data_IF_044785146365
#
_entry.id   IF_044785146365
#
_cell.length_a   1.000
_cell.length_b   1.000
_cell.length_c   1.000
_cell.angle_alpha   90.00
_cell.angle_beta   90.00
_cell.angle_gamma   90.00
#
_symmetry.space_group_name_H-M   'P 1'
#
loop_
_entity.id
_entity.type
_entity.pdbx_description
1 polymer ?
#
# COMPACT_ATOMS: atom_id res chain seq x y z
N UNK A 1 -2.58 -7.17 19.93
CA UNK A 1 -1.71 -5.85 19.28
C UNK A 1 -1.11 -6.68 17.33
N UNK A 2 -2.00 -6.15 16.99
CA UNK A 2 -1.38 -6.40 15.65
C UNK A 2 -0.39 -6.09 14.88
N UNK A 3 0.57 -6.85 14.43
CA UNK A 3 1.72 -6.39 14.06
C UNK A 3 2.10 -7.58 13.59
N UNK A 4 3.36 -6.98 12.18
CA UNK A 4 4.05 -8.62 11.67
C UNK A 4 4.85 -9.04 12.89
N UNK A 5 4.37 -10.37 12.76
CA UNK A 5 4.51 -11.08 14.19
C UNK A 5 5.69 -12.17 14.14
N UNK A 6 6.04 -12.64 12.91
CA UNK A 6 6.63 -13.82 12.60
C UNK A 6 7.72 -13.27 12.22
N UNK A 7 8.94 -14.22 12.26
CA UNK A 7 10.18 -13.63 11.60
C UNK A 7 10.00 -14.13 9.99
N UNK A 8 9.48 -14.99 9.67
CA UNK A 8 9.08 -15.73 8.07
C UNK A 8 8.38 -14.66 7.86
N UNK A 9 7.13 -13.55 8.12
CA UNK A 9 6.75 -12.58 7.54
C UNK A 9 7.74 -11.65 7.47
N UNK A 10 7.99 -11.29 8.28
CA UNK A 10 8.58 -10.24 8.52
C UNK A 10 9.63 -9.86 7.19
N UNK A 11 10.66 -10.71 7.16
CA UNK A 11 11.75 -11.81 6.36
C UNK A 11 10.96 -11.79 4.97
N UNK A 12 9.87 -12.01 4.56
CA UNK A 12 8.69 -12.06 3.61
C UNK A 12 8.56 -10.92 3.00
N UNK A 13 8.23 -9.34 3.84
CA UNK A 13 7.92 -8.48 3.88
C UNK A 13 9.22 -7.31 3.43
N UNK A 14 10.61 -8.03 4.04
CA UNK A 14 11.95 -7.23 3.98
C UNK A 14 12.43 -7.59 2.20
N UNK A 15 12.03 -8.80 1.97
CA UNK A 15 12.95 -8.77 0.58
C UNK A 15 11.97 -8.44 -0.57
N UNK A 16 10.24 -8.01 -0.40
CA UNK A 16 9.52 -7.80 -0.98
C UNK A 16 10.15 -6.01 -1.24
N UNK A 17 10.08 -5.83 -0.04
CA UNK A 17 9.87 -4.11 -0.05
C UNK A 17 11.44 -3.52 -0.95
N UNK A 18 12.57 -4.63 -0.52
CA UNK A 18 14.15 -4.09 -0.83
C UNK A 18 14.18 -4.46 -2.49
N UNK A 19 12.97 -5.31 -2.68
CA UNK A 19 12.92 -5.50 -4.60
C UNK A 19 12.15 -4.25 -5.21
N UNK A 20 11.45 -3.66 -4.66
CA UNK A 20 10.40 -2.69 -5.22
C UNK A 20 10.85 -1.41 -4.95
N UNK A 21 11.87 -1.17 -3.73
CA UNK A 21 13.15 0.11 -3.29
C UNK A 21 13.70 0.07 -4.20
N UNK A 22 14.69 -1.40 -4.58
CA UNK A 22 16.07 -1.00 -5.78
C UNK A 22 15.17 -0.46 -6.98
N UNK A 23 14.38 -1.21 -7.39
CA UNK A 23 13.82 -0.74 -8.98
C UNK A 23 13.09 0.74 -8.67
N UNK A 24 12.70 1.72 -7.70
CA UNK A 24 12.40 2.54 -7.35
C UNK A 24 13.29 3.46 -7.87
N UNK A 25 14.71 3.11 -7.22
CA UNK A 25 15.56 4.17 -6.92
C UNK A 25 16.20 3.73 -8.31
N UNK A 26 16.12 2.80 -9.09
CA UNK A 26 16.51 2.61 -10.87
C UNK A 26 16.05 3.55 -11.13
N UNK A 27 13.94 3.64 -10.95
CA UNK A 27 13.80 4.58 -12.24
C UNK A 27 14.06 5.59 -11.37
N UNK A 28 14.28 6.31 -10.58
CA UNK A 28 14.20 7.58 -10.30
C UNK A 28 15.99 7.95 -11.15
N UNK A 29 16.57 7.15 -10.81
CA UNK A 29 18.26 7.73 -11.75
C UNK A 29 17.32 7.66 -13.31
N UNK A 30 17.10 7.05 -13.79
CA UNK A 30 16.83 6.92 -15.18
C UNK A 30 16.00 8.00 -15.73
N UNK A 31 15.46 8.19 -14.75
CA UNK A 31 14.27 9.86 -15.22
C UNK A 31 14.85 11.32 -14.17
N UNK A 32 15.63 11.39 -14.14
CA UNK A 32 16.19 12.85 -13.40
C UNK A 32 15.47 13.59 -14.41
N UNK A 33 15.06 14.91 -13.53
CA UNK A 33 14.39 15.81 -14.34
C UNK A 33 12.29 15.58 -14.53
N UNK A 34 12.28 14.57 -14.96
CA UNK A 34 10.96 13.81 -14.89
C UNK A 34 10.06 14.28 -13.30
N UNK A 35 8.67 14.01 -13.76
CA UNK A 35 7.53 14.24 -12.85
C UNK A 35 7.02 12.74 -12.32
N UNK A 36 6.96 12.50 -11.34
CA UNK A 36 6.21 11.47 -10.12
C UNK A 36 5.56 10.51 -11.62
N UNK A 37 4.56 11.05 -11.93
CA UNK A 37 3.36 10.45 -12.57
C UNK A 37 4.24 10.08 -13.89
N UNK A 38 5.54 10.78 -14.69
CA UNK A 38 6.18 10.37 -16.20
C UNK A 38 7.04 8.99 -15.43
N UNK A 39 7.51 8.98 -13.72
CA UNK A 39 8.17 8.22 -13.52
C UNK A 39 7.69 6.67 -13.40
N UNK A 40 6.03 7.05 -12.89
CA UNK A 40 5.74 5.65 -12.54
C UNK A 40 5.27 5.24 -14.05
N UNK A 41 4.66 6.10 -15.49
CA UNK A 41 4.61 5.48 -16.57
C UNK A 41 5.93 4.82 -17.27
N UNK A 42 7.39 5.31 -17.01
CA UNK A 42 8.45 4.61 -17.73
C UNK A 42 8.83 3.79 -16.58
N UNK A 43 8.25 3.43 -15.63
CA UNK A 43 8.32 2.05 -14.80
C UNK A 43 7.50 1.37 -15.15
N UNK A 44 6.29 1.49 -15.96
CA UNK A 44 5.26 -0.01 -15.89
C UNK A 44 6.09 -0.15 -17.54
N UNK A 45 7.06 0.40 -18.33
CA UNK A 45 7.06 0.37 -19.34
C UNK A 45 8.67 -0.63 -19.03
N UNK A 46 9.53 0.22 -18.62
CA UNK A 46 10.95 -0.53 -18.71
C UNK A 46 11.15 -1.79 -17.80
N UNK A 47 10.10 -2.04 -16.28
CA UNK A 47 9.93 -3.30 -15.54
C UNK A 47 9.42 -4.50 -16.18
N UNK A 48 9.28 -5.30 -16.53
CA UNK A 48 8.86 -6.64 -16.79
C UNK A 48 7.63 -7.09 -16.39
N UNK A 49 6.64 -7.26 -17.28
CA UNK A 49 5.03 -7.51 -16.53
C UNK A 49 5.35 -8.13 -15.51
N UNK A 50 5.82 -9.56 -15.84
CA UNK A 50 5.93 -10.57 -14.59
C UNK A 50 6.65 -10.21 -13.20
N UNK A 51 7.14 -9.14 -13.07
CA UNK A 51 8.11 -8.38 -12.20
C UNK A 51 7.01 -7.79 -11.78
N UNK A 52 6.57 -7.09 -12.25
CA UNK A 52 5.65 -6.13 -12.04
C UNK A 52 4.48 -6.78 -11.14
N UNK A 53 3.92 -7.67 -11.51
CA UNK A 53 2.69 -8.56 -10.98
C UNK A 53 3.38 -9.18 -9.62
N UNK A 54 4.40 -9.77 -9.66
CA UNK A 54 4.50 -10.40 -8.21
C UNK A 54 3.90 -9.60 -6.93
N UNK A 55 3.52 -10.36 -6.34
CA UNK A 55 2.65 -9.90 -4.97
C UNK A 55 2.87 -10.76 -3.89
N UNK A 56 2.57 -10.44 -2.71
CA UNK A 56 2.82 -10.57 -1.41
C UNK A 56 1.39 -10.67 -0.50
N UNK A 57 0.88 -11.48 0.01
CA UNK A 57 -0.42 -11.15 1.23
C UNK A 57 0.32 -10.29 2.49
N UNK A 58 0.09 -8.97 2.60
CA UNK A 58 0.30 -7.94 3.10
C UNK A 58 -0.02 -7.94 4.44
N UNK A 59 -1.37 -8.43 4.42
CA UNK A 59 -2.45 -8.85 5.89
C UNK A 59 -3.85 -9.32 5.49
N UNK A 60 -4.25 -8.95 6.52
CA UNK A 60 -5.71 -9.67 6.89
C UNK A 60 -6.40 -8.35 7.18
N UNK A 61 -8.15 -8.45 6.56
CA UNK A 61 -8.92 -7.52 6.33
C UNK A 61 -9.85 -7.99 7.48
N UNK A 62 -10.32 -7.17 8.76
CA UNK A 62 -11.17 -7.48 9.66
C UNK A 62 -12.65 -7.57 8.97
N UNK A 63 -13.79 -8.09 9.66
CA UNK A 63 -15.07 -8.95 9.23
C UNK A 63 -15.38 -7.27 9.03
N UNK A 64 -15.68 -6.28 9.73
CA UNK A 64 -15.87 -4.87 9.20
C UNK A 64 -15.23 -4.63 8.01
N UNK A 65 -14.29 -4.32 7.83
CA UNK A 65 -13.31 -4.02 6.55
C UNK A 65 -14.08 -5.31 5.04
N UNK A 66 -14.16 -5.93 5.60
CA UNK A 66 -14.41 -6.84 4.23
C UNK A 66 -15.95 -6.61 3.88
N UNK A 67 -16.83 -6.14 5.07
CA UNK A 67 -17.96 -6.21 4.74
C UNK A 67 -18.07 -4.79 3.66
N UNK A 68 -17.43 -3.48 4.58
CA UNK A 68 -17.21 -2.02 4.10
C UNK A 68 -16.36 -2.38 2.51
N UNK A 69 -15.97 -3.14 2.17
CA UNK A 69 -15.07 -3.21 1.27
C UNK A 69 -16.24 -4.07 -0.07
N UNK A 70 -17.19 -4.91 0.86
CA UNK A 70 -18.02 -5.86 -0.33
C UNK A 70 -17.29 -6.82 -0.57
N UNK A 71 -16.58 -7.38 -0.21
CA UNK A 71 -15.18 -8.26 -0.54
C UNK A 71 -15.45 -9.70 -0.02
N UNK A 72 -15.15 -10.69 -1.25
CA UNK A 72 -15.31 -12.23 -0.54
C UNK A 72 -13.73 -12.77 -0.31
N UNK A 73 -12.87 -11.85 0.34
CA UNK A 73 -11.73 -12.28 0.62
C UNK A 73 -11.07 -11.14 1.79
N UNK A 74 -10.48 -12.32 2.83
CA UNK A 74 -9.99 -10.91 3.66
C UNK A 74 -8.70 -11.22 3.54
N UNK A 75 -7.62 -11.34 2.82
CA UNK A 75 -6.14 -11.21 1.98
C UNK A 75 -6.15 -9.79 1.54
N UNK A 76 -5.33 -8.86 2.34
CA UNK A 76 -4.74 -7.96 1.79
C UNK A 76 -3.73 -7.93 0.82
N UNK A 77 -3.38 -7.94 -0.83
CA UNK A 77 -1.62 -8.03 -1.34
C UNK A 77 -1.12 -7.11 -1.86
N UNK A 78 -0.14 -6.71 -1.86
CA UNK A 78 0.70 -5.55 -2.11
C UNK A 78 1.40 -5.92 -3.56
N UNK A 79 1.18 -5.43 -4.51
CA UNK A 79 2.04 -5.83 -5.79
C UNK A 79 3.56 -5.42 -6.06
N UNK A 80 4.40 -5.49 -6.42
CA UNK A 80 5.82 -5.14 -6.97
C UNK A 80 4.95 -3.72 -7.50
N UNK A 81 4.35 -3.70 -8.51
CA UNK A 81 3.55 -2.48 -9.34
C UNK A 81 3.67 -1.45 -8.34
N UNK A 82 2.70 -1.67 -7.37
CA UNK A 82 1.99 -0.42 -6.46
C UNK A 82 3.89 0.01 -5.54
N UNK A 83 4.43 -1.10 -4.72
CA UNK A 83 5.62 -0.95 -4.67
C UNK A 83 6.56 0.01 -4.50
N UNK A 84 6.87 -0.23 -6.07
CA UNK A 84 7.87 0.64 -7.44
C UNK A 84 6.70 1.86 -7.07
N UNK A 85 5.77 1.92 -7.28
CA UNK A 85 4.81 3.43 -7.55
C UNK A 85 5.04 4.01 -5.87
N UNK A 86 4.69 3.40 -5.40
CA UNK A 86 4.34 4.24 -3.79
C UNK A 86 6.05 4.67 -3.30
N UNK A 87 6.63 4.26 -3.31
CA UNK A 87 8.31 4.54 -2.97
C UNK A 87 8.47 5.66 -4.10
N UNK A 88 8.20 5.83 -5.52
CA UNK A 88 8.35 7.09 -6.92
C UNK A 88 7.46 8.31 -6.15
N UNK A 89 6.13 7.59 -5.86
CA UNK A 89 5.57 9.04 -5.61
C UNK A 89 5.58 9.61 -3.87
N UNK A 90 5.41 8.47 -2.87
CA UNK A 90 4.91 9.01 -1.41
C UNK A 90 6.81 8.65 -0.96
N UNK A 91 7.62 9.48 -1.41
CA UNK A 91 9.39 8.82 -0.61
C UNK A 91 9.41 9.20 0.51
N UNK A 92 8.44 10.03 1.36
CA UNK A 92 8.35 10.12 2.58
C UNK A 92 8.33 8.82 3.37
N UNK A 93 7.22 8.02 2.72
CA UNK A 93 6.69 6.65 3.82
C UNK A 93 8.37 5.86 4.15
N UNK A 94 8.62 5.30 4.95
CA UNK A 94 10.02 4.76 5.33
C UNK A 94 9.26 2.68 5.28
N UNK A 95 10.31 2.15 5.57
CA UNK A 95 10.14 0.73 5.56
C UNK A 95 9.13 0.54 7.09
N UNK A 96 9.70 1.24 8.54
CA UNK A 96 9.26 0.90 9.71
C UNK A 96 7.68 1.42 8.92
N UNK A 97 7.17 2.40 8.60
CA UNK A 97 5.91 2.83 7.90
C UNK A 97 4.85 1.60 7.35
N UNK A 98 5.52 0.59 6.39
CA UNK A 98 5.30 0.06 6.08
C UNK A 98 4.76 -1.13 6.82
N UNK A 99 5.53 -1.39 7.74
CA UNK A 99 5.11 -2.71 8.86
C UNK A 99 4.07 -2.46 9.45
N UNK A 100 3.46 -1.01 9.31
CA UNK A 100 1.99 -0.79 9.79
C UNK A 100 0.87 -1.38 9.07
N UNK A 101 1.01 -1.74 7.67
CA UNK A 101 -0.10 -2.07 7.09
C UNK A 101 -1.24 -3.63 7.38
N UNK A 102 -0.20 -4.80 8.31
CA UNK A 102 -0.87 -5.20 9.02
C UNK A 102 -1.78 -5.17 9.86
N UNK A 103 -1.47 -4.15 10.67
CA UNK A 103 -2.63 -3.70 12.11
C UNK A 103 -3.31 -2.95 11.35
N UNK A 104 -3.14 -1.88 10.26
CA UNK A 104 -4.30 -1.05 9.77
C UNK A 104 -4.97 -2.08 8.91
N UNK A 105 -4.89 -2.58 8.43
CA UNK A 105 -5.89 -3.77 7.84
C UNK A 105 -6.69 -4.73 8.74
N UNK A 106 -5.97 -4.40 10.01
CA UNK A 106 -7.12 -5.60 11.04
C UNK A 106 -8.22 -4.50 12.03
N UNK A 107 -7.63 -2.92 11.87
CA UNK A 107 -8.51 -2.19 12.96
C UNK A 107 -8.28 -0.90 12.64
N UNK A 108 -8.14 -0.43 11.13
CA UNK A 108 -8.41 0.99 10.86
C UNK A 108 -9.48 2.16 11.77
N UNK A 109 -8.83 2.98 11.96
CA UNK A 109 -9.55 4.21 12.79
C UNK A 109 -10.98 4.59 11.98
N UNK A 110 -10.56 4.82 11.14
CA UNK A 110 -11.99 4.78 10.07
C UNK A 110 -11.89 4.50 8.83
N UNK A 111 -13.09 3.96 7.82
CA UNK A 111 -13.29 3.23 6.86
C UNK A 111 -14.03 4.37 5.62
N UNK A 112 -13.36 5.06 4.73
CA UNK A 112 -14.30 5.83 3.82
C UNK A 112 -14.41 5.23 2.69
N UNK A 113 -15.15 4.85 2.26
CA UNK A 113 -15.80 4.62 0.36
C UNK A 113 -15.82 5.79 -0.60
N UNK A 114 -15.22 4.81 -1.57
CA UNK A 114 -15.21 5.71 -2.22
C UNK A 114 -16.34 5.28 -3.79
N UNK A 115 -16.45 6.06 -4.57
CA UNK A 115 -17.38 5.62 -5.47
C UNK A 115 -16.70 5.03 -6.44
N UNK A 116 -15.63 5.02 -6.89
CA UNK A 116 -14.25 4.51 -7.58
C UNK A 116 -13.99 3.13 -7.79
N UNK A 117 -14.22 2.61 -6.75
CA UNK A 117 -13.79 1.39 -6.04
C UNK A 117 -12.74 1.15 -5.37
N UNK A 118 -12.26 2.72 -5.04
CA UNK A 118 -11.02 2.83 -4.13
C UNK A 118 -10.86 3.11 -2.87
N UNK A 119 -11.18 2.72 -2.03
CA UNK A 119 -11.66 2.32 -0.75
C UNK A 119 -10.47 3.23 0.58
N UNK A 120 -10.78 3.74 1.74
CA UNK A 120 -9.75 4.90 1.89
C UNK A 120 -10.14 3.81 3.79
N UNK A 121 -8.22 3.88 3.95
CA UNK A 121 -8.32 3.57 5.79
C UNK A 121 -7.79 4.48 6.47
N UNK A 122 -8.27 5.03 7.50
CA UNK A 122 -7.13 5.92 8.24
C UNK A 122 -6.90 5.31 9.26
N UNK A 123 -5.71 5.85 9.90
CA UNK A 123 -4.71 5.02 10.80
C UNK A 123 -4.11 6.32 11.27
N UNK A 124 -4.43 6.39 12.79
CA UNK A 124 -3.54 7.00 13.81
C UNK A 124 -2.84 6.42 14.60
N UNK A 125 -1.67 6.62 14.95
CA UNK A 125 -0.72 5.63 16.07
C UNK A 125 0.10 6.73 16.63
N UNK A 126 0.05 7.17 17.87
CA UNK A 126 1.22 8.49 18.22
C UNK A 126 0.86 9.30 17.74
N UNK A 127 2.15 10.46 16.68
CA UNK A 127 1.65 11.07 16.16
C UNK A 127 1.98 11.44 14.57
N UNK A 128 1.37 10.08 14.48
CA UNK A 128 1.50 10.04 12.91
C UNK A 128 0.32 9.31 12.38
N UNK A 129 -0.05 9.52 11.31
CA UNK A 129 -1.30 9.66 10.77
C UNK A 129 -0.98 9.23 9.02
N UNK A 130 -2.18 7.74 9.25
CA UNK A 130 -1.81 7.08 7.45
C UNK A 130 -2.85 7.15 6.72
N UNK A 131 -2.54 7.15 5.55
CA UNK A 131 -3.81 6.83 4.38
C UNK A 131 -3.52 5.38 3.91
N UNK A 132 -4.36 4.19 3.72
CA UNK A 132 -4.07 3.41 3.58
C UNK A 132 -5.15 2.92 2.39
N UNK A 133 -5.12 3.36 1.16
CA UNK A 133 -5.78 3.07 -0.69
C UNK A 133 -5.85 1.34 -0.81
N UNK A 134 -6.87 0.99 -0.57
CA UNK A 134 -7.47 -0.31 -1.03
C UNK A 134 -7.98 -0.32 -2.05
N UNK A 135 -7.92 -1.15 -3.14
CA UNK A 135 -9.10 -1.57 -4.75
C UNK A 135 -9.26 -3.39 -4.34
N UNK A 136 -10.49 -3.23 -4.08
CA UNK A 136 -11.10 -4.11 -4.57
C UNK A 136 -11.36 -4.81 -5.76
N UNK A 137 -11.10 -6.13 -6.27
CA UNK A 137 -11.27 -6.20 -7.95
C UNK A 137 -12.70 -6.24 -8.14
N UNK A 138 -13.45 -5.68 -9.56
CA UNK A 138 -14.72 -6.22 -9.77
C UNK A 138 -15.42 -7.32 -9.31
N UNK A 139 -14.59 -8.56 -9.24
CA UNK A 139 -15.56 -9.96 -8.84
C UNK A 139 -15.35 -9.66 -8.08
N UNK A 140 -15.20 -8.74 -6.84
CA UNK A 140 -14.66 -8.43 -5.39
C UNK A 140 -13.99 -10.01 -4.67
N UNK A 141 -12.92 -10.51 -5.69
CA UNK A 141 -12.41 -11.52 -5.08
C UNK A 141 -10.89 -11.46 -4.52
N UNK A 142 -10.51 -9.90 -5.01
CA UNK A 142 -9.30 -9.76 -4.19
C UNK A 142 -8.95 -8.31 -3.68
N UNK A 143 -7.88 -7.78 -2.90
CA UNK A 143 -7.68 -6.63 -2.52
C UNK A 143 -6.39 -6.75 -2.31
N UNK A 144 -6.22 -5.31 -3.15
CA UNK A 144 -4.83 -4.73 -3.07
C UNK A 144 -4.38 -3.58 -2.59
N UNK A 145 -3.79 -3.29 -2.08
CA UNK A 145 -2.90 -2.02 -1.91
C UNK A 145 -2.86 -0.99 -2.72
N UNK A 146 -3.34 0.12 -3.12
CA UNK A 146 -3.56 0.69 -3.81
C UNK A 146 -2.35 1.66 -3.65
N UNK A 147 -1.84 2.18 -2.87
CA UNK A 147 -1.46 3.47 -2.16
C UNK A 147 -1.27 3.19 -0.63
N UNK A 148 -0.38 4.20 -0.28
CA UNK A 148 -0.45 3.80 1.34
C UNK A 148 0.40 5.64 1.36
N UNK A 149 0.60 6.32 2.24
CA UNK A 149 0.27 7.70 2.73
C UNK A 149 0.90 7.81 3.79
N UNK A 150 1.61 8.80 4.28
CA UNK A 150 1.47 9.58 5.57
C UNK A 150 0.86 10.41 5.09
N UNK A 151 0.19 11.33 6.57
CA UNK A 151 -0.99 12.40 6.47
C UNK A 151 -0.37 13.52 8.05
N UNK A 152 -0.63 15.09 7.01
CA UNK A 152 -0.19 15.39 8.42
C UNK A 152 -1.58 15.75 9.22
N UNK A 153 -1.33 15.93 10.22
CA UNK A 153 -2.47 16.00 11.39
C UNK A 153 -4.37 17.01 11.19
N UNK A 154 -3.60 17.86 10.34
CA UNK A 154 -5.08 18.80 9.62
C UNK A 154 -5.61 18.44 8.77
N UNK A 155 -4.83 17.40 7.85
CA UNK A 155 -4.77 17.11 6.71
C UNK A 155 -6.27 15.13 6.91
N UNK A 156 -5.57 14.68 8.02
CA UNK A 156 -6.26 13.33 8.61
C UNK A 156 -7.42 14.39 8.95
N UNK A 157 -7.16 15.23 10.09
CA UNK A 157 -8.54 15.31 10.74
C UNK A 157 -9.94 16.17 9.75
N UNK A 158 -9.64 16.34 8.89
CA UNK A 158 -10.28 16.93 7.41
C UNK A 158 -10.93 15.55 6.65
N UNK A 159 -10.62 14.56 7.22
CA UNK A 159 -11.40 12.81 6.63
C UNK A 159 -12.14 12.59 7.68
N UNK A 160 -11.86 12.99 9.04
CA UNK A 160 -13.16 12.28 10.42
C UNK A 160 -13.49 13.49 10.73
#
# INVERSE_FOLDING_TARGET
>A
MSKICTQKEYETFNIFYEKGYSLAKEIKKLTQGQSAGERVSFARTYIPKDTLNGCINIGKLSIDAIKELESTSSTLKFSIDNIVKNCITHSDVKFEDYLKIPQIAEKPSKILKSKNGYDVMLFQENEKYYKLVVKTTKNKNENFVKSFHLLKEKRYNQYI
#
